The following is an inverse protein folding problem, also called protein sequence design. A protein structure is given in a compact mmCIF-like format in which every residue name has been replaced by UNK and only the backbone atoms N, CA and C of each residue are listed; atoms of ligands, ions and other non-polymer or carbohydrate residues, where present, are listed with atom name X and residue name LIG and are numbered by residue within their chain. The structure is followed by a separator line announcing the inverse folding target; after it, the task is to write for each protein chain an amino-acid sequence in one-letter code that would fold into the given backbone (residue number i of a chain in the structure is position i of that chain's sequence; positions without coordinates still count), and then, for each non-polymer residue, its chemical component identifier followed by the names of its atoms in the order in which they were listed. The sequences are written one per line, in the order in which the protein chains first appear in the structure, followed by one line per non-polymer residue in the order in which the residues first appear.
data_IF_163634971013
#
_entry.id   IF_163634971013
#
_cell.length_a   1.000
_cell.length_b   1.000
_cell.length_c   1.000
_cell.angle_alpha   90.00
_cell.angle_beta   90.00
_cell.angle_gamma   90.00
#
_symmetry.space_group_name_H-M   'P 1'
#
loop_
_entity.id
_entity.type
_entity.pdbx_description
1 polymer ?
#
# COMPACT_ATOMS: atom_id res chain seq x y z
N UNK A 1 16.71 -16.85 -4.59
CA UNK A 1 17.45 -18.41 -5.23
C UNK A 1 17.91 -18.68 -3.81
N UNK A 2 17.31 -20.20 -3.64
CA UNK A 2 18.05 -20.98 -2.73
C UNK A 2 18.71 -21.87 -2.79
N UNK A 3 19.95 -21.90 -1.95
CA UNK A 3 21.08 -22.66 -2.15
C UNK A 3 21.39 -23.94 -1.59
N UNK A 4 22.10 -24.79 -1.10
CA UNK A 4 22.49 -25.89 -0.50
C UNK A 4 23.83 -26.04 -0.50
N UNK A 5 24.20 -25.44 0.72
CA UNK A 5 25.99 -25.56 0.50
C UNK A 5 26.81 -26.49 1.93
N UNK A 6 27.77 -26.71 2.10
CA UNK A 6 28.09 -27.22 3.43
C UNK A 6 28.03 -26.79 4.84
N UNK A 7 27.35 -25.89 4.95
CA UNK A 7 26.96 -25.06 6.04
C UNK A 7 25.55 -24.84 6.07
N UNK A 8 24.55 -25.14 5.16
CA UNK A 8 23.12 -25.62 5.42
C UNK A 8 22.46 -25.13 3.91
N UNK A 9 20.75 -24.53 4.08
CA UNK A 9 19.81 -23.98 2.74
C UNK A 9 20.17 -23.08 3.28
N UNK A 10 20.84 -22.26 2.36
CA UNK A 10 20.35 -20.27 2.34
C UNK A 10 19.74 -19.94 1.45
N UNK A 11 19.03 -19.31 1.67
CA UNK A 11 18.03 -18.27 0.32
C UNK A 11 18.53 -16.82 0.07
N UNK A 12 18.97 -16.40 -1.49
CA UNK A 12 19.43 -15.39 -1.54
C UNK A 12 17.73 -14.76 -1.51
N UNK A 13 17.21 -13.88 -0.97
CA UNK A 13 16.15 -12.94 -1.13
C UNK A 13 16.02 -12.01 -2.25
N UNK A 14 14.59 -11.56 -2.42
CA UNK A 14 14.93 -10.12 -3.13
C UNK A 14 14.90 -9.03 -2.62
N UNK A 15 15.49 -7.96 -2.99
CA UNK A 15 15.77 -6.74 -2.00
C UNK A 15 14.56 -6.16 -1.55
N UNK A 16 14.03 -5.74 -0.21
CA UNK A 16 12.81 -5.60 0.90
C UNK A 16 12.75 -6.88 1.17
N UNK A 17 13.07 -8.04 1.33
CA UNK A 17 12.41 -9.34 1.78
C UNK A 17 13.85 -9.67 2.99
N UNK A 18 13.36 -10.70 3.82
CA UNK A 18 14.00 -11.21 4.71
C UNK A 18 13.57 -12.54 5.06
N UNK A 19 14.11 -13.22 6.35
CA UNK A 19 13.23 -14.46 6.81
C UNK A 19 14.33 -15.95 5.99
N UNK A 20 13.83 -16.62 7.26
CA UNK A 20 14.56 -17.98 6.28
C UNK A 20 14.31 -18.23 4.50
N UNK A 21 13.20 -18.34 4.63
CA UNK A 21 12.31 -18.29 2.97
C UNK A 21 11.84 -17.10 2.13
N UNK A 22 12.63 -16.08 2.87
CA UNK A 22 12.06 -14.51 2.56
C UNK A 22 10.65 -14.43 2.43
N UNK A 23 9.80 -14.80 3.27
CA UNK A 23 8.72 -14.68 4.11
C UNK A 23 8.39 -13.12 4.23
N UNK A 24 9.32 -12.36 4.66
CA UNK A 24 9.13 -11.21 5.96
C UNK A 24 9.18 -9.97 4.58
N UNK A 25 8.50 -9.05 4.34
CA UNK A 25 8.53 -7.95 3.99
C UNK A 25 9.20 -6.93 4.42
N UNK A 26 10.38 -6.41 4.88
CA UNK A 26 10.70 -5.71 5.14
C UNK A 26 10.02 -4.23 5.68
N UNK A 27 9.38 -3.55 4.67
CA UNK A 27 8.98 -2.08 4.85
C UNK A 27 7.58 -2.12 5.19
N UNK A 28 7.05 -3.68 5.41
CA UNK A 28 5.47 -3.58 5.96
C UNK A 28 5.52 -3.82 7.69
N UNK A 29 6.64 -4.55 8.14
CA UNK A 29 7.42 -4.66 9.59
C UNK A 29 7.68 -3.34 10.21
N UNK A 30 8.84 -3.24 9.63
CA UNK A 30 9.77 -2.07 10.32
C UNK A 30 9.73 -0.67 9.38
N UNK A 31 9.95 -0.90 7.94
CA UNK A 31 9.63 0.41 7.16
C UNK A 31 8.33 0.98 7.34
N UNK A 32 8.19 1.79 5.72
CA UNK A 32 7.67 3.04 5.59
C UNK A 32 6.16 2.79 6.25
N UNK A 33 5.60 1.14 5.73
CA UNK A 33 4.26 0.56 5.30
C UNK A 33 4.01 -0.19 6.86
N UNK A 34 4.75 0.09 7.81
CA UNK A 34 4.24 -1.00 9.04
C UNK A 34 2.86 -0.49 9.60
N UNK A 35 2.53 0.75 9.66
CA UNK A 35 1.34 1.13 9.91
C UNK A 35 0.09 0.99 8.88
N UNK A 36 0.34 0.00 7.75
CA UNK A 36 -0.51 -0.37 6.78
C UNK A 36 -2.08 -0.91 7.00
N UNK A 37 -1.52 -1.96 7.57
CA UNK A 37 -2.45 -3.00 8.32
C UNK A 37 -3.38 -2.14 9.75
N UNK A 38 -2.70 -1.89 10.36
CA UNK A 38 -3.56 -0.82 11.46
C UNK A 38 -4.42 0.27 10.96
N UNK A 39 -3.86 0.87 9.79
CA UNK A 39 -4.45 1.70 9.02
C UNK A 39 -5.89 1.43 8.34
N UNK A 40 -5.81 0.40 8.10
CA UNK A 40 -6.82 -0.99 7.16
C UNK A 40 -6.74 -1.01 5.47
N UNK A 41 -5.78 -1.44 5.22
CA UNK A 41 -4.74 -1.43 4.64
C UNK A 41 -3.89 -2.96 4.41
N UNK A 42 -3.69 -3.84 3.22
CA UNK A 42 -3.00 -4.94 3.49
C UNK A 42 -1.48 -4.63 2.50
N UNK A 43 -0.36 -4.76 3.14
CA UNK A 43 0.77 -4.58 2.90
C UNK A 43 1.44 -5.92 2.06
N UNK A 44 1.83 -5.62 1.09
CA UNK A 44 2.98 -6.77 0.07
C UNK A 44 3.68 -6.96 -0.26
N UNK A 45 4.40 -7.70 -1.30
CA UNK A 45 5.41 -7.19 -1.68
C UNK A 45 5.23 -7.29 -3.79
N UNK A 46 5.72 -6.01 -4.14
CA UNK A 46 5.57 -6.21 -5.99
C UNK A 46 6.58 -6.87 -6.31
N UNK A 47 6.64 -8.05 -6.70
CA UNK A 47 7.74 -8.46 -7.74
C UNK A 47 8.05 -8.00 -9.09
N UNK A 48 7.50 -7.35 -9.36
CA UNK A 48 7.72 -7.06 -10.53
C UNK A 48 8.65 -5.17 -10.80
N UNK A 49 7.64 -4.49 -9.28
CA UNK A 49 8.71 -3.28 -8.83
C UNK A 49 9.42 -3.59 -7.75
N UNK A 50 9.86 -4.65 -7.40
CA UNK A 50 10.76 -5.42 -6.51
C UNK A 50 10.71 -4.49 -4.66
N UNK A 51 9.65 -3.88 -4.41
CA UNK A 51 9.30 -2.73 -3.34
C UNK A 51 8.00 -3.51 -2.81
N UNK A 52 8.21 -3.26 -1.48
CA UNK A 52 6.79 -3.54 -0.68
C UNK A 52 5.84 -2.08 -1.50
N UNK A 53 4.28 -2.41 -0.95
CA UNK A 53 3.19 -1.97 -1.47
C UNK A 53 2.01 -2.08 -0.34
N UNK A 54 1.55 -0.94 0.15
CA UNK A 54 0.32 -0.71 0.67
C UNK A 54 -0.90 -0.53 -0.52
N UNK A 55 -1.41 -1.60 0.04
CA UNK A 55 -3.29 -1.65 -0.26
C UNK A 55 -4.30 -1.65 0.46
N UNK A 56 -4.72 0.09 -0.23
CA UNK A 56 -5.90 0.56 1.14
C UNK A 56 -7.51 -0.21 0.99
N UNK A 57 -8.08 -0.19 2.13
CA UNK A 57 -9.33 -1.05 1.50
C UNK A 57 -10.61 -0.12 1.29
N UNK A 58 -11.30 -0.44 0.88
CA UNK A 58 -13.14 0.13 0.32
C UNK A 58 -13.01 1.39 1.01
N UNK A 59 -13.01 2.46 0.43
CA UNK A 59 -13.53 3.88 0.95
C UNK A 59 -12.38 4.79 1.37
N UNK A 60 -11.24 3.82 0.94
CA UNK A 60 -9.63 4.19 1.76
C UNK A 60 -8.60 4.58 0.72
N UNK A 61 -8.19 5.45 0.65
CA UNK A 61 -6.75 6.12 -0.66
C UNK A 61 -5.56 5.50 0.63
N UNK A 62 -4.59 5.54 -0.15
CA UNK A 62 -2.85 5.66 0.57
C UNK A 62 -2.46 7.01 1.03
N UNK A 63 -2.01 7.94 1.64
CA UNK A 63 -1.37 8.94 2.05
C UNK A 63 0.00 8.68 2.15
N UNK A 64 1.02 9.28 0.99
CA UNK A 64 2.69 9.20 1.16
C UNK A 64 3.21 9.90 2.35
N UNK A 65 2.15 11.16 2.74
CA UNK A 65 3.15 11.84 3.46
C UNK A 65 3.17 11.12 5.13
N UNK A 66 1.82 10.53 5.30
CA UNK A 66 1.74 10.07 6.76
C UNK A 66 1.75 8.54 6.73
N UNK A 67 2.51 7.89 5.44
CA UNK A 67 2.88 6.34 5.07
C UNK A 67 1.08 5.33 5.27
N UNK A 68 -0.07 6.24 5.31
CA UNK A 68 -1.13 5.27 5.91
C UNK A 68 -2.14 5.50 5.04
N UNK A 69 -3.49 4.11 5.10
CA UNK A 69 -4.27 4.28 4.45
C UNK A 69 -5.63 5.34 4.79
N UNK A 70 -5.95 6.21 4.43
CA UNK A 70 -6.91 7.59 5.30
C UNK A 70 -8.11 7.29 4.64
N UNK A 71 -9.57 7.56 5.47
CA UNK A 71 -10.71 7.28 4.67
C UNK A 71 -10.70 8.40 3.39
N UNK A 72 -11.61 8.33 2.50
CA UNK A 72 -10.92 8.87 1.01
C UNK A 72 -12.53 8.29 0.31
N UNK A 73 -13.47 9.04 0.93
CA UNK A 73 -15.26 9.12 0.46
C UNK A 73 -15.58 10.16 -0.69
N UNK A 74 -16.07 9.55 -1.53
CA UNK A 74 -16.20 10.62 -2.69
C UNK A 74 -17.74 10.12 -3.31
N UNK A 75 -18.35 9.35 -2.46
CA UNK A 75 -19.65 8.78 -3.00
C UNK A 75 -19.44 8.03 -3.88
N UNK A 76 -20.35 7.46 -4.79
CA UNK A 76 -20.62 6.49 -5.68
C UNK A 76 -19.90 7.00 -7.20
N UNK A 77 -19.87 8.20 -7.31
CA UNK A 77 -19.72 8.56 -8.62
C UNK A 77 -18.46 9.51 -9.11
N UNK A 78 -17.47 9.03 -8.08
CA UNK A 78 -16.13 9.65 -7.40
C UNK A 78 -15.04 8.45 -7.27
N UNK A 79 -14.33 8.77 -8.21
CA UNK A 79 -12.94 7.89 -8.10
C UNK A 79 -12.20 9.09 -7.01
N UNK A 80 -11.65 8.44 -5.87
CA UNK A 80 -11.09 8.66 -4.07
C UNK A 80 -9.44 8.91 -4.44
N UNK A 81 -8.65 9.87 -4.33
CA UNK A 81 -6.80 10.43 -4.55
C UNK A 81 -6.88 10.79 -3.13
N UNK A 82 -5.58 10.53 -2.52
CA UNK A 82 -4.97 11.66 -1.69
C UNK A 82 -3.48 11.81 -2.19
N UNK A 83 -4.05 13.58 -2.01
CA UNK A 83 -2.61 14.16 -2.54
C UNK A 83 -2.29 15.38 -2.07
N UNK A 84 -0.53 15.06 -1.27
CA UNK A 84 0.12 16.44 -0.60
C UNK A 84 -1.10 16.12 0.79
N UNK A 85 -1.30 15.22 1.43
CA UNK A 85 -2.58 15.16 2.88
C UNK A 85 -3.88 15.46 2.53
N UNK A 86 -4.50 15.97 1.52
CA UNK A 86 -5.99 16.72 0.90
C UNK A 86 -6.36 15.76 -0.05
N UNK A 87 -7.38 15.26 0.60
CA UNK A 87 -8.59 14.36 -0.20
C UNK A 87 -9.32 14.74 -1.49
N UNK A 88 -8.88 14.33 -2.73
CA UNK A 88 -9.35 14.78 -4.16
C UNK A 88 -10.08 13.22 -4.92
N UNK A 89 -11.46 14.07 -4.70
CA UNK A 89 -12.44 13.64 -5.58
C UNK A 89 -12.51 13.82 -7.07
N UNK A 90 -11.99 13.00 -8.36
CA UNK A 90 -12.48 13.00 -9.48
C UNK A 90 -13.81 12.40 -9.75
N UNK A 91 -15.17 13.24 -10.04
CA UNK A 91 -16.46 12.83 -10.36
C UNK A 91 -16.26 12.21 -11.85
N UNK A 92 -17.13 11.24 -11.80
CA UNK A 92 -17.80 10.67 -13.59
C UNK A 92 -18.16 11.96 -14.09
N UNK A 93 -18.31 11.98 -15.91
CA UNK A 93 -19.11 12.70 -16.35
C UNK A 93 -20.57 13.27 -15.66
N UNK A 94 -21.01 14.50 -15.65
CA UNK A 94 -22.05 15.14 -15.15
C UNK A 94 -22.47 15.22 -13.82
N UNK A 95 -21.42 14.68 -12.62
CA UNK A 95 -21.29 14.68 -11.82
C UNK A 95 -20.29 15.52 -11.26
N UNK A 96 -20.88 16.90 -10.00
CA UNK A 96 -19.85 17.81 -9.77
C UNK A 96 -19.65 17.54 -7.96
N UNK A 97 -18.04 18.31 -7.75
CA UNK A 97 -18.10 17.63 -6.12
C UNK A 97 -18.49 19.27 -5.41
N UNK A 98 -19.07 18.69 -4.95
CA UNK A 98 -20.10 19.43 -3.73
C UNK A 98 -19.68 18.57 -2.19
N UNK A 99 -18.42 19.76 -1.46
CA UNK A 99 -18.47 19.10 -0.05
C UNK A 99 -17.61 18.26 -0.29
N UNK A 100 -17.01 17.62 -1.07
CA UNK A 100 -16.19 16.52 -1.37
C UNK A 100 -16.79 15.36 -1.27
N UNK A 101 -18.52 15.04 -2.12
CA UNK A 101 -18.84 14.35 -2.65
C UNK A 101 -19.47 14.34 -4.19
N UNK A 102 -19.39 13.54 -4.85
CA UNK A 102 -19.63 13.24 -6.17
C UNK A 102 -21.38 13.33 -6.47
N UNK A 103 -22.13 14.71 -6.64
CA UNK A 103 -23.39 14.32 -6.87
C UNK A 103 -24.05 14.96 -7.98
#
# INVERSE_FOLDING_TARGET
MCHQDEAGNFCTCLPGTSGHRCEIVNDCVDGIYRDCKSSGGTCTYNVAQKNAVCLCGQGKAFDFIENRCKECDCGTHGNCEIRQGSKICKCEDKYEDKDGICT
#
